data_IF_940484868927
#
_entry.id   IF_940484868927
#
_cell.length_a   1.000
_cell.length_b   1.000
_cell.length_c   1.000
_cell.angle_alpha   90.00
_cell.angle_beta   90.00
_cell.angle_gamma   90.00
#
_symmetry.space_group_name_H-M   'P 1'
#
loop_
_entity.id
_entity.type
_entity.pdbx_description
1 polymer ?
2 non-polymer ?
3 non-polymer ?
4 water ?
#
# COMPACT_ATOMS: atom_id res chain seq x y z
N UNK A 1 5.84 28.06 -5.10
CA UNK A 1 4.93 29.17 -4.72
C UNK A 1 3.51 28.64 -4.48
N UNK A 2 2.78 28.27 -5.50
CA UNK A 2 1.33 28.07 -5.24
C UNK A 2 1.10 26.77 -4.45
N UNK A 3 1.68 25.67 -4.89
CA UNK A 3 1.38 24.38 -4.23
C UNK A 3 2.64 23.67 -3.75
N UNK A 4 2.63 23.19 -2.52
CA UNK A 4 3.68 22.31 -2.02
C UNK A 4 3.12 20.89 -2.02
N UNK A 5 3.81 20.00 -2.74
CA UNK A 5 3.47 18.59 -2.85
C UNK A 5 4.43 17.83 -1.97
N UNK A 6 3.89 17.07 -1.02
CA UNK A 6 4.72 16.32 -0.08
C UNK A 6 4.78 14.92 -0.63
N UNK A 7 5.93 14.55 -1.19
CA UNK A 7 6.11 13.23 -1.77
C UNK A 7 6.37 13.23 -3.26
N UNK A 8 7.38 12.48 -3.72
CA UNK A 8 7.61 12.33 -5.15
C UNK A 8 7.65 10.85 -5.53
N UNK A 9 6.79 10.08 -4.91
CA UNK A 9 6.48 8.76 -5.42
C UNK A 9 5.42 8.89 -6.50
N UNK A 10 4.75 7.77 -6.76
CA UNK A 10 3.80 7.70 -7.86
C UNK A 10 2.66 8.69 -7.69
N UNK A 11 2.27 8.99 -6.46
CA UNK A 11 1.16 9.92 -6.28
C UNK A 11 1.60 11.37 -6.43
N UNK A 12 2.71 11.74 -5.80
CA UNK A 12 3.21 13.10 -5.95
C UNK A 12 3.65 13.45 -7.36
N UNK A 13 4.07 12.45 -8.13
CA UNK A 13 4.39 12.71 -9.54
C UNK A 13 3.12 12.96 -10.35
N UNK A 14 2.10 12.11 -10.18
CA UNK A 14 0.82 12.39 -10.86
C UNK A 14 0.33 13.79 -10.51
N UNK A 15 0.57 14.24 -9.28
CA UNK A 15 0.12 15.56 -8.86
C UNK A 15 0.91 16.66 -9.57
N UNK A 16 2.24 16.52 -9.63
CA UNK A 16 3.05 17.49 -10.35
C UNK A 16 2.72 17.54 -11.84
N UNK A 17 2.50 16.36 -12.43
CA UNK A 17 2.04 16.31 -13.81
C UNK A 17 0.73 17.07 -13.99
N UNK A 18 -0.22 16.87 -13.05
CA UNK A 18 -1.51 17.53 -13.20
C UNK A 18 -1.40 19.02 -12.94
N UNK A 19 -0.56 19.40 -12.00
CA UNK A 19 -0.32 20.82 -11.76
C UNK A 19 0.41 21.45 -12.94
N UNK A 20 1.39 20.74 -13.52
CA UNK A 20 2.12 21.31 -14.63
C UNK A 20 1.24 21.53 -15.85
N UNK A 21 0.26 20.64 -16.08
CA UNK A 21 -0.63 20.81 -17.21
C UNK A 21 -1.50 22.06 -17.08
N UNK A 22 -1.95 22.39 -15.88
CA UNK A 22 -2.76 23.59 -15.74
C UNK A 22 -1.91 24.83 -15.57
N UNK A 23 -0.59 24.69 -15.68
CA UNK A 23 0.28 25.82 -15.51
C UNK A 23 0.36 26.31 -14.09
N UNK A 24 0.09 25.45 -13.13
CA UNK A 24 0.10 25.84 -11.73
C UNK A 24 1.50 25.68 -11.18
N UNK A 25 1.97 26.73 -10.53
CA UNK A 25 3.28 26.71 -9.89
C UNK A 25 3.26 25.78 -8.69
N UNK A 26 4.30 24.96 -8.58
CA UNK A 26 4.35 23.99 -7.49
C UNK A 26 5.78 23.57 -7.25
N UNK A 27 6.07 23.18 -6.03
CA UNK A 27 7.31 22.50 -5.69
C UNK A 27 6.94 21.16 -5.07
N UNK A 28 7.82 20.19 -5.24
CA UNK A 28 7.58 18.83 -4.77
C UNK A 28 8.72 18.45 -3.85
N UNK A 29 8.41 18.21 -2.58
CA UNK A 29 9.42 17.94 -1.58
C UNK A 29 9.43 16.44 -1.31
N UNK A 30 10.63 15.85 -1.28
CA UNK A 30 10.80 14.40 -1.18
C UNK A 30 12.07 14.07 -0.41
N UNK A 31 11.97 13.21 0.64
CA UNK A 31 13.11 12.91 1.51
C UNK A 31 14.18 12.10 0.78
N UNK A 32 13.75 11.06 0.07
CA UNK A 32 14.67 10.17 -0.62
C UNK A 32 15.56 10.95 -1.58
N UNK A 33 16.71 10.37 -1.94
CA UNK A 33 17.59 11.05 -2.91
C UNK A 33 17.09 11.01 -4.35
N UNK A 34 15.90 10.43 -4.61
CA UNK A 34 15.37 10.33 -5.96
C UNK A 34 13.87 10.04 -5.89
N UNK A 35 13.19 10.34 -7.01
CA UNK A 35 11.77 10.11 -7.14
C UNK A 35 11.52 8.63 -7.26
N UNK A 36 10.26 8.20 -7.12
CA UNK A 36 9.98 6.78 -7.24
C UNK A 36 9.19 6.18 -6.09
N UNK A 37 9.26 6.82 -4.91
CA UNK A 37 8.53 6.29 -3.79
C UNK A 37 9.10 4.97 -3.31
N UNK A 38 8.20 4.07 -2.89
CA UNK A 38 8.65 2.79 -2.31
C UNK A 38 9.46 1.99 -3.33
N UNK A 39 9.13 2.12 -4.62
CA UNK A 39 9.76 1.27 -5.62
C UNK A 39 11.23 1.57 -5.80
N UNK A 40 11.68 2.72 -5.35
CA UNK A 40 13.10 3.07 -5.57
C UNK A 40 13.94 2.50 -4.42
N UNK A 41 13.30 2.07 -3.35
CA UNK A 41 14.01 1.66 -2.12
C UNK A 41 14.63 0.26 -2.21
N UNK A 42 13.93 -0.83 -2.56
CA UNK A 42 14.58 -2.12 -2.56
C UNK A 42 15.90 -2.08 -3.32
N UNK A 43 16.02 -1.25 -4.32
CA UNK A 43 17.24 -1.25 -5.15
C UNK A 43 18.34 -0.39 -4.60
N UNK A 44 18.10 0.23 -3.45
CA UNK A 44 19.12 1.14 -2.86
C UNK A 44 19.39 0.70 -1.43
N UNK A 45 18.78 -0.41 -1.03
CA UNK A 45 19.03 -0.98 0.31
C UNK A 45 18.46 -0.11 1.40
N UNK A 46 17.26 0.41 1.20
CA UNK A 46 16.72 1.37 2.19
C UNK A 46 15.57 0.71 2.93
N UNK A 47 15.50 0.96 4.24
CA UNK A 47 14.34 0.44 5.00
C UNK A 47 13.11 0.98 4.29
N UNK A 48 12.31 0.08 3.79
CA UNK A 48 11.05 0.46 3.15
C UNK A 48 10.21 -0.77 3.17
N UNK A 49 8.92 -0.76 2.86
CA UNK A 49 8.18 -2.00 2.83
C UNK A 49 8.48 -2.93 1.70
N UNK A 50 9.37 -2.65 0.80
CA UNK A 50 9.64 -3.56 -0.28
C UNK A 50 10.76 -4.46 0.06
N UNK A 51 11.04 -5.39 -0.83
CA UNK A 51 12.08 -6.39 -0.63
C UNK A 51 12.66 -6.75 -1.99
N UNK A 52 13.87 -7.34 -1.97
CA UNK A 52 14.63 -7.57 -3.18
C UNK A 52 13.84 -8.33 -4.26
N UNK A 53 12.81 -9.10 -3.90
CA UNK A 53 12.11 -9.93 -4.89
C UNK A 53 10.68 -9.46 -5.15
N UNK A 54 10.44 -8.15 -5.05
CA UNK A 54 9.10 -7.59 -5.23
C UNK A 54 8.84 -7.25 -6.69
N UNK A 55 7.71 -7.75 -7.22
CA UNK A 55 7.20 -7.41 -8.54
C UNK A 55 5.83 -6.78 -8.39
N UNK A 56 5.34 -6.13 -9.45
CA UNK A 56 3.93 -5.80 -9.50
C UNK A 56 3.10 -7.07 -9.38
N UNK A 57 1.92 -6.92 -8.78
CA UNK A 57 0.84 -7.91 -8.90
C UNK A 57 -0.33 -7.32 -9.66
N UNK A 58 -0.17 -6.14 -10.24
CA UNK A 58 -1.16 -5.59 -11.17
C UNK A 58 -0.57 -5.58 -12.58
N UNK A 59 -1.44 -5.71 -13.57
CA UNK A 59 -0.99 -5.63 -14.96
C UNK A 59 -0.31 -4.29 -15.23
N UNK A 60 0.83 -4.33 -15.94
CA UNK A 60 1.57 -3.09 -16.17
C UNK A 60 0.74 -2.06 -16.92
N UNK A 61 -0.12 -2.52 -17.83
CA UNK A 61 -0.91 -1.58 -18.63
C UNK A 61 -1.91 -0.83 -17.76
N UNK A 62 -2.49 -1.49 -16.75
CA UNK A 62 -3.32 -0.82 -15.76
C UNK A 62 -2.51 -0.12 -14.68
N UNK A 63 -1.20 -0.25 -14.67
CA UNK A 63 -0.40 0.28 -13.58
C UNK A 63 0.39 1.51 -13.97
N UNK A 64 0.91 1.55 -15.20
CA UNK A 64 1.56 2.75 -15.69
C UNK A 64 0.57 3.88 -15.89
N UNK A 65 1.11 5.10 -16.00
CA UNK A 65 0.26 6.24 -16.29
C UNK A 65 -0.32 6.09 -17.68
N UNK A 66 -1.55 6.57 -17.85
CA UNK A 66 -2.27 6.34 -19.10
C UNK A 66 -1.61 7.03 -20.31
N UNK A 67 -1.06 8.23 -20.11
CA UNK A 67 -0.37 8.96 -21.17
C UNK A 67 1.13 8.63 -21.28
N UNK A 68 1.56 7.52 -20.71
CA UNK A 68 3.00 7.29 -20.67
C UNK A 68 3.24 5.80 -20.44
N UNK A 69 3.10 4.99 -21.48
CA UNK A 69 3.18 3.54 -21.29
C UNK A 69 4.57 3.12 -20.86
N UNK A 70 4.62 2.01 -20.13
CA UNK A 70 5.88 1.39 -19.77
C UNK A 70 6.53 0.79 -21.01
N UNK A 71 7.86 0.68 -21.03
CA UNK A 71 8.54 0.04 -22.17
C UNK A 71 7.87 -1.26 -22.54
N UNK A 72 7.74 -1.51 -23.84
CA UNK A 72 7.04 -2.70 -24.26
C UNK A 72 7.87 -3.96 -23.99
N UNK A 73 9.18 -3.82 -23.81
CA UNK A 73 10.00 -4.93 -23.35
C UNK A 73 9.56 -5.42 -21.97
N UNK A 74 8.93 -4.56 -21.16
CA UNK A 74 8.59 -4.96 -19.80
C UNK A 74 7.63 -6.14 -19.83
N UNK A 75 7.70 -7.01 -18.83
CA UNK A 75 6.73 -8.09 -18.70
C UNK A 75 5.43 -7.54 -18.11
N UNK A 76 4.45 -8.44 -17.99
CA UNK A 76 3.20 -8.06 -17.34
C UNK A 76 3.43 -7.56 -15.92
N UNK A 77 4.21 -8.30 -15.12
CA UNK A 77 4.54 -7.89 -13.75
C UNK A 77 6.01 -7.54 -13.59
N UNK A 78 6.43 -6.31 -13.90
CA UNK A 78 7.86 -5.96 -13.80
C UNK A 78 8.41 -6.03 -12.37
N UNK A 79 9.74 -6.17 -12.28
CA UNK A 79 10.41 -6.11 -11.00
C UNK A 79 10.46 -4.68 -10.49
N UNK A 80 10.78 -4.52 -9.20
CA UNK A 80 10.74 -3.20 -8.57
C UNK A 80 11.76 -2.25 -9.19
N UNK A 81 12.89 -2.76 -9.69
CA UNK A 81 13.83 -1.88 -10.37
C UNK A 81 13.24 -1.34 -11.67
N UNK A 82 12.59 -2.20 -12.46
CA UNK A 82 11.91 -1.74 -13.67
C UNK A 82 10.88 -0.67 -13.34
N UNK A 83 10.08 -0.89 -12.30
CA UNK A 83 9.08 0.09 -11.92
C UNK A 83 9.74 1.38 -11.46
N UNK A 84 10.83 1.29 -10.71
CA UNK A 84 11.53 2.48 -10.25
C UNK A 84 12.17 3.23 -11.41
N UNK A 85 12.73 2.50 -12.38
CA UNK A 85 13.28 3.14 -13.58
C UNK A 85 12.18 3.87 -14.36
N UNK A 86 11.05 3.19 -14.58
CA UNK A 86 9.91 3.80 -15.28
C UNK A 86 9.51 5.13 -14.64
N UNK A 87 9.38 5.16 -13.31
CA UNK A 87 8.95 6.38 -12.65
C UNK A 87 9.99 7.49 -12.73
N UNK A 88 11.28 7.14 -12.76
CA UNK A 88 12.29 8.17 -12.99
C UNK A 88 12.14 8.76 -14.40
N UNK A 89 11.83 7.91 -15.38
CA UNK A 89 11.68 8.38 -16.74
C UNK A 89 10.46 9.27 -16.90
N UNK A 90 9.36 8.94 -16.21
CA UNK A 90 8.18 9.79 -16.26
C UNK A 90 8.49 11.20 -15.76
N UNK A 91 9.14 11.31 -14.61
CA UNK A 91 9.45 12.62 -14.06
C UNK A 91 10.34 13.41 -15.03
N UNK A 92 11.26 12.72 -15.70
CA UNK A 92 12.07 13.35 -16.74
C UNK A 92 11.18 13.83 -17.89
N UNK A 93 10.42 12.90 -18.48
CA UNK A 93 9.60 13.21 -19.64
C UNK A 93 8.58 14.30 -19.36
N UNK A 94 8.12 14.43 -18.11
CA UNK A 94 7.10 15.38 -17.77
C UNK A 94 7.65 16.71 -17.27
N UNK A 95 8.98 16.88 -17.30
CA UNK A 95 9.59 18.12 -16.86
C UNK A 95 9.32 18.46 -15.41
N UNK A 96 9.35 17.47 -14.53
CA UNK A 96 9.00 17.64 -13.13
C UNK A 96 10.21 17.86 -12.22
N UNK A 97 11.37 17.31 -12.57
CA UNK A 97 12.52 17.30 -11.66
C UNK A 97 13.07 18.69 -11.38
N UNK A 98 12.81 19.64 -12.27
CA UNK A 98 13.08 21.05 -12.00
C UNK A 98 12.26 21.56 -10.82
N UNK A 99 11.15 20.89 -10.50
CA UNK A 99 10.26 21.27 -9.41
C UNK A 99 10.41 20.37 -8.18
N UNK A 100 11.29 19.36 -8.23
CA UNK A 100 11.43 18.38 -7.15
C UNK A 100 12.67 18.73 -6.32
N UNK A 101 12.45 18.97 -5.02
CA UNK A 101 13.53 19.12 -4.05
C UNK A 101 13.76 17.76 -3.40
N UNK A 102 14.78 17.05 -3.88
CA UNK A 102 15.18 15.80 -3.28
C UNK A 102 15.92 16.06 -1.98
N UNK A 103 16.06 15.00 -1.16
CA UNK A 103 16.70 15.10 0.15
C UNK A 103 16.07 16.21 1.00
N UNK A 104 14.80 16.50 0.76
CA UNK A 104 14.05 17.51 1.51
C UNK A 104 12.86 16.84 2.20
N UNK A 105 12.85 16.90 3.51
CA UNK A 105 11.86 16.18 4.31
C UNK A 105 10.94 17.18 4.99
N UNK A 106 9.63 17.00 4.86
CA UNK A 106 8.74 17.98 5.49
C UNK A 106 8.60 17.63 6.95
N UNK A 107 8.70 18.62 7.83
CA UNK A 107 8.68 18.38 9.27
C UNK A 107 7.43 18.96 9.93
N UNK A 108 6.93 20.09 9.47
CA UNK A 108 5.63 20.54 9.92
C UNK A 108 4.89 21.22 8.78
N UNK A 109 3.57 21.11 8.84
CA UNK A 109 2.66 21.82 7.96
C UNK A 109 1.58 22.40 8.85
N UNK A 110 1.41 23.73 8.86
CA UNK A 110 0.45 24.38 9.75
C UNK A 110 -0.33 25.45 8.99
N UNK A 111 -1.65 25.47 9.19
CA UNK A 111 -2.50 26.42 8.48
C UNK A 111 -2.47 27.78 9.18
N UNK A 112 -1.91 28.77 8.50
CA UNK A 112 -1.84 30.13 9.03
C UNK A 112 -3.22 30.73 9.10
N UNK A 113 -3.39 31.68 10.03
CA UNK A 113 -4.71 32.21 10.30
C UNK A 113 -5.31 32.96 9.12
N UNK A 114 -4.49 33.22 8.10
CA UNK A 114 -4.91 34.03 6.93
C UNK A 114 -5.17 33.18 5.68
N UNK A 115 -4.98 31.88 5.78
CA UNK A 115 -5.30 31.02 4.63
C UNK A 115 -4.14 30.14 4.24
N UNK A 116 -2.99 30.70 3.86
CA UNK A 116 -1.83 29.90 3.54
C UNK A 116 -1.26 28.94 4.58
N UNK A 117 -0.32 28.09 4.16
CA UNK A 117 0.26 27.07 5.01
C UNK A 117 1.75 27.32 5.14
N UNK A 118 2.26 27.31 6.36
CA UNK A 118 3.70 27.37 6.56
C UNK A 118 4.24 25.95 6.64
N UNK A 119 5.18 25.64 5.75
CA UNK A 119 5.79 24.33 5.62
C UNK A 119 7.25 24.47 6.03
N UNK A 120 7.66 23.71 7.03
CA UNK A 120 9.05 23.69 7.47
C UNK A 120 9.69 22.43 6.91
N UNK A 121 10.81 22.61 6.24
CA UNK A 121 11.46 21.47 5.57
C UNK A 121 12.90 21.33 6.03
N UNK A 122 13.35 20.10 6.16
CA UNK A 122 14.75 19.84 6.56
C UNK A 122 15.51 19.48 5.30
N UNK A 123 16.51 20.28 4.95
CA UNK A 123 17.30 20.04 3.76
C UNK A 123 18.30 18.93 3.95
N UNK A 124 19.22 18.80 3.02
CA UNK A 124 20.18 17.67 3.09
C UNK A 124 21.08 17.84 4.31
N UNK A 125 21.42 19.08 4.65
CA UNK A 125 22.24 19.24 5.85
C UNK A 125 21.48 19.00 7.14
N UNK A 126 20.16 19.00 7.08
CA UNK A 126 19.34 19.22 8.25
C UNK A 126 18.99 20.67 8.45
N UNK A 127 19.51 21.58 7.61
CA UNK A 127 19.15 22.99 7.65
C UNK A 127 17.65 23.21 7.47
N UNK A 128 16.96 23.58 8.56
CA UNK A 128 15.53 23.80 8.49
C UNK A 128 15.25 25.13 7.80
N UNK A 129 14.42 25.09 6.76
CA UNK A 129 13.87 26.27 6.11
C UNK A 129 12.36 26.25 6.32
N UNK A 130 11.77 27.43 6.41
CA UNK A 130 10.35 27.57 6.65
C UNK A 130 9.77 28.38 5.51
N UNK A 131 8.79 27.83 4.81
CA UNK A 131 8.24 28.47 3.62
C UNK A 131 6.71 28.52 3.72
N UNK A 132 6.11 29.34 2.86
CA UNK A 132 4.66 29.49 2.84
C UNK A 132 4.09 29.15 1.47
N UNK A 133 2.96 28.45 1.46
CA UNK A 133 2.34 28.01 0.23
C UNK A 133 0.85 28.24 0.32
N UNK A 134 0.25 28.54 -0.83
CA UNK A 134 -1.19 28.75 -0.82
C UNK A 134 -1.90 27.45 -0.48
N UNK A 135 -1.40 26.34 -1.03
CA UNK A 135 -2.02 25.03 -0.93
C UNK A 135 -0.93 23.98 -0.77
N UNK A 136 -1.30 22.88 -0.09
CA UNK A 136 -0.45 21.73 0.17
C UNK A 136 -1.17 20.48 -0.28
N UNK A 137 -0.56 19.71 -1.18
CA UNK A 137 -1.05 18.39 -1.54
C UNK A 137 -0.20 17.35 -0.81
N UNK A 138 -0.84 16.47 -0.04
CA UNK A 138 -0.16 15.42 0.69
C UNK A 138 -0.18 14.16 -0.15
N UNK A 139 0.99 13.62 -0.43
CA UNK A 139 1.16 12.38 -1.18
C UNK A 139 2.34 11.62 -0.60
N UNK A 140 2.30 11.39 0.71
CA UNK A 140 3.43 10.80 1.41
C UNK A 140 3.26 9.31 1.64
N UNK A 141 2.18 8.73 1.11
CA UNK A 141 1.95 7.30 1.23
C UNK A 141 1.39 6.95 2.59
N UNK A 142 0.92 5.72 2.72
CA UNK A 142 0.41 5.28 4.02
C UNK A 142 1.01 3.94 4.45
N UNK A 143 2.24 3.65 4.05
CA UNK A 143 2.96 2.44 4.47
C UNK A 143 4.30 2.81 5.07
N UNK A 144 4.32 3.75 6.04
CA UNK A 144 5.59 4.24 6.55
C UNK A 144 5.72 4.17 8.08
N UNK A 145 4.79 3.53 8.77
CA UNK A 145 4.95 3.22 10.19
C UNK A 145 4.65 1.74 10.36
N UNK A 146 5.62 0.94 10.80
CA UNK A 146 5.36 -0.49 10.96
C UNK A 146 4.26 -0.72 11.99
N UNK A 147 3.53 -1.81 11.81
CA UNK A 147 2.46 -2.20 12.70
C UNK A 147 2.84 -3.56 13.27
N UNK A 148 3.50 -3.56 14.44
CA UNK A 148 3.84 -4.81 15.12
C UNK A 148 2.67 -5.27 15.99
N UNK A 149 2.40 -6.60 16.12
CA UNK A 149 1.25 -7.07 16.86
C UNK A 149 1.35 -6.81 18.36
N UNK A 150 0.20 -6.63 19.00
CA UNK A 150 0.19 -6.39 20.47
C UNK A 150 -0.84 -7.33 21.10
N UNK A 151 -0.42 -8.23 22.00
CA UNK A 151 0.95 -8.20 22.47
C UNK A 151 1.90 -9.07 21.68
N UNK A 152 3.16 -8.68 21.69
CA UNK A 152 4.15 -9.58 21.07
C UNK A 152 4.11 -10.81 21.97
N UNK A 153 3.85 -12.02 21.45
CA UNK A 153 3.87 -13.22 22.27
C UNK A 153 4.97 -13.45 23.30
N UNK A 154 4.60 -14.06 24.42
CA UNK A 154 5.45 -14.10 25.63
C UNK A 154 6.80 -14.74 25.38
N UNK A 155 7.79 -14.28 26.12
CA UNK A 155 9.13 -14.77 25.86
C UNK A 155 9.88 -13.96 24.85
N UNK A 156 9.26 -12.90 24.31
CA UNK A 156 9.91 -12.06 23.30
C UNK A 156 11.32 -11.66 23.71
N UNK A 157 11.51 -11.32 24.98
CA UNK A 157 12.81 -10.90 25.46
C UNK A 157 13.75 -12.08 25.69
N UNK A 158 13.19 -13.26 25.93
CA UNK A 158 14.02 -14.45 26.02
C UNK A 158 14.69 -14.76 24.70
N UNK A 159 14.15 -14.25 23.59
CA UNK A 159 14.41 -14.85 22.28
C UNK A 159 15.87 -14.68 21.87
N UNK A 160 16.49 -15.80 21.51
CA UNK A 160 17.91 -15.82 21.15
C UNK A 160 18.14 -15.14 19.80
N UNK A 161 17.23 -15.33 18.86
CA UNK A 161 17.33 -14.74 17.54
C UNK A 161 16.79 -13.32 17.48
N UNK A 162 16.56 -12.87 16.26
CA UNK A 162 16.09 -11.53 15.94
C UNK A 162 14.61 -11.55 15.60
N UNK A 163 13.88 -10.57 16.13
CA UNK A 163 12.49 -10.32 15.78
C UNK A 163 12.46 -9.03 14.97
N UNK A 164 11.81 -9.09 13.81
CA UNK A 164 11.85 -7.93 12.93
C UNK A 164 10.54 -7.82 12.17
N UNK A 165 10.26 -6.60 11.73
CA UNK A 165 9.13 -6.34 10.86
C UNK A 165 9.60 -6.44 9.41
N UNK A 166 8.64 -6.72 8.51
CA UNK A 166 8.93 -6.74 7.07
C UNK A 166 9.61 -5.46 6.61
N UNK A 167 9.34 -4.35 7.30
CA UNK A 167 10.04 -3.11 6.99
C UNK A 167 11.54 -3.31 6.97
N UNK A 168 12.04 -4.11 7.90
CA UNK A 168 13.46 -4.41 7.97
C UNK A 168 13.86 -5.58 7.08
N UNK A 169 12.90 -6.33 6.54
CA UNK A 169 13.26 -7.40 5.63
C UNK A 169 13.70 -6.81 4.30
N UNK A 170 14.71 -7.44 3.71
CA UNK A 170 15.50 -6.85 2.64
C UNK A 170 15.77 -7.89 1.55
N UNK A 171 16.36 -9.03 1.90
CA UNK A 171 16.59 -10.10 0.93
C UNK A 171 16.61 -11.45 1.65
N UNK A 172 16.12 -12.47 0.95
CA UNK A 172 16.16 -13.82 1.49
C UNK A 172 17.55 -14.31 1.80
N UNK A 173 18.54 -13.85 1.04
CA UNK A 173 19.90 -14.30 1.30
C UNK A 173 20.45 -13.83 2.62
N UNK A 174 19.82 -12.84 3.26
CA UNK A 174 20.24 -12.39 4.59
C UNK A 174 19.92 -13.42 5.66
N UNK A 175 19.36 -14.56 5.27
CA UNK A 175 18.97 -15.61 6.21
C UNK A 175 19.36 -16.97 5.68
N UNK A 176 20.27 -17.04 4.72
CA UNK A 176 20.75 -18.32 4.22
C UNK A 176 21.13 -19.22 5.39
N UNK A 177 20.67 -20.47 5.34
CA UNK A 177 21.00 -21.43 6.38
C UNK A 177 20.27 -21.27 7.70
N UNK A 178 19.59 -20.15 7.94
CA UNK A 178 18.88 -19.99 9.21
C UNK A 178 17.50 -20.63 9.14
N UNK A 179 16.81 -20.56 10.27
CA UNK A 179 15.45 -21.05 10.41
C UNK A 179 14.58 -19.86 10.75
N UNK A 180 13.57 -19.57 9.92
CA UNK A 180 12.83 -18.31 10.01
C UNK A 180 11.33 -18.58 10.03
N UNK A 181 10.61 -17.88 10.91
CA UNK A 181 9.16 -17.85 10.91
C UNK A 181 8.70 -16.52 10.32
N UNK A 182 7.73 -16.59 9.39
CA UNK A 182 7.06 -15.42 8.85
C UNK A 182 5.65 -15.38 9.41
N UNK A 183 5.26 -14.24 9.97
CA UNK A 183 3.97 -14.08 10.62
C UNK A 183 3.12 -13.19 9.73
N UNK A 184 1.97 -13.72 9.31
CA UNK A 184 1.02 -12.99 8.51
C UNK A 184 0.62 -13.78 7.29
N UNK A 185 -0.50 -13.41 6.67
CA UNK A 185 -0.91 -13.96 5.39
C UNK A 185 -1.21 -12.84 4.40
N UNK A 186 -0.46 -11.73 4.52
CA UNK A 186 -0.63 -10.61 3.62
C UNK A 186 0.23 -10.76 2.38
N UNK A 187 0.20 -9.72 1.54
CA UNK A 187 1.01 -9.76 0.33
C UNK A 187 2.49 -9.76 0.67
N UNK A 188 2.88 -9.03 1.71
CA UNK A 188 4.26 -9.08 2.18
C UNK A 188 4.63 -10.46 2.70
N UNK A 189 3.68 -11.16 3.35
CA UNK A 189 3.99 -12.42 4.01
C UNK A 189 4.18 -13.56 3.00
N UNK A 190 3.29 -13.69 2.02
CA UNK A 190 3.48 -14.78 1.08
C UNK A 190 4.74 -14.53 0.24
N UNK A 191 4.98 -13.27 -0.15
CA UNK A 191 6.17 -12.95 -0.94
C UNK A 191 7.45 -13.25 -0.14
N UNK A 192 7.49 -12.82 1.12
CA UNK A 192 8.68 -13.02 1.94
C UNK A 192 8.88 -14.50 2.25
N UNK A 193 7.80 -15.22 2.59
CA UNK A 193 7.91 -16.66 2.82
C UNK A 193 8.44 -17.39 1.59
N UNK A 194 7.87 -17.10 0.42
CA UNK A 194 8.37 -17.72 -0.81
C UNK A 194 9.83 -17.37 -1.03
N UNK A 195 10.23 -16.12 -0.79
CA UNK A 195 11.64 -15.78 -0.93
C UNK A 195 12.51 -16.58 0.05
N UNK A 196 12.17 -16.53 1.35
CA UNK A 196 12.96 -17.27 2.35
C UNK A 196 13.05 -18.75 2.00
N UNK A 197 11.94 -19.32 1.51
CA UNK A 197 11.90 -20.73 1.14
C UNK A 197 12.98 -21.15 0.16
N UNK A 198 13.66 -20.22 -0.50
CA UNK A 198 14.78 -20.58 -1.36
C UNK A 198 16.14 -20.18 -0.78
N UNK A 199 16.17 -19.73 0.48
CA UNK A 199 17.44 -19.36 1.10
C UNK A 199 17.57 -19.96 2.50
N UNK A 200 16.60 -19.71 3.37
CA UNK A 200 16.67 -20.30 4.70
C UNK A 200 16.70 -21.82 4.57
N UNK A 201 17.35 -22.44 5.56
CA UNK A 201 17.21 -23.89 5.69
C UNK A 201 15.73 -24.25 5.83
N UNK A 202 15.01 -23.53 6.68
CA UNK A 202 13.61 -23.84 6.93
C UNK A 202 12.78 -22.57 7.07
N UNK A 203 11.58 -22.58 6.49
CA UNK A 203 10.68 -21.42 6.43
C UNK A 203 9.28 -21.81 6.91
N UNK A 204 8.84 -21.20 8.00
CA UNK A 204 7.53 -21.45 8.60
C UNK A 204 6.61 -20.25 8.41
N UNK A 205 5.36 -20.52 8.04
CA UNK A 205 4.40 -19.46 7.74
C UNK A 205 3.30 -19.54 8.79
N UNK A 206 3.37 -18.64 9.78
CA UNK A 206 2.47 -18.65 10.93
C UNK A 206 1.32 -17.71 10.65
N UNK A 207 0.13 -18.24 10.42
CA UNK A 207 -1.04 -17.44 10.10
C UNK A 207 -2.18 -17.80 11.04
N UNK A 208 -2.82 -16.77 11.61
CA UNK A 208 -3.85 -16.92 12.63
C UNK A 208 -5.25 -16.56 12.14
N UNK A 209 -5.37 -15.65 11.18
CA UNK A 209 -6.62 -15.39 10.46
C UNK A 209 -6.42 -15.77 9.00
N UNK A 210 -7.19 -16.75 8.52
CA UNK A 210 -7.17 -17.11 7.12
C UNK A 210 -7.54 -15.98 6.18
N UNK A 211 -6.74 -15.80 5.13
CA UNK A 211 -7.08 -14.93 4.01
C UNK A 211 -7.25 -15.79 2.77
N UNK A 212 -7.92 -15.23 1.76
CA UNK A 212 -8.15 -15.98 0.54
C UNK A 212 -6.94 -15.82 -0.37
N UNK A 213 -6.46 -16.94 -0.89
CA UNK A 213 -5.21 -16.98 -1.65
C UNK A 213 -5.53 -17.11 -3.14
N UNK A 214 -5.60 -15.98 -3.83
CA UNK A 214 -5.98 -16.03 -5.24
C UNK A 214 -4.74 -15.87 -6.11
N UNK A 215 -4.59 -16.68 -7.16
CA UNK A 215 -3.44 -16.51 -8.05
C UNK A 215 -3.48 -15.17 -8.76
N UNK A 216 -2.33 -14.77 -9.29
CA UNK A 216 -2.29 -13.52 -10.06
C UNK A 216 -3.09 -13.61 -11.36
N UNK A 217 -3.62 -14.78 -11.68
CA UNK A 217 -4.10 -15.03 -13.03
C UNK A 217 -5.15 -16.13 -13.00
N UNK A 218 -6.31 -15.84 -13.57
CA UNK A 218 -7.29 -16.86 -13.91
C UNK A 218 -7.65 -16.70 -15.39
N UNK A 219 -7.86 -17.83 -16.06
CA UNK A 219 -8.11 -17.85 -17.49
C UNK A 219 -7.03 -17.10 -18.26
N UNK A 220 -5.79 -17.27 -17.82
CA UNK A 220 -4.68 -16.52 -18.38
C UNK A 220 -4.73 -15.03 -18.15
N UNK A 221 -5.73 -14.51 -17.47
CA UNK A 221 -5.90 -13.07 -17.34
C UNK A 221 -5.51 -12.63 -15.94
N UNK A 222 -4.88 -11.46 -15.85
CA UNK A 222 -4.64 -10.86 -14.57
C UNK A 222 -5.98 -10.58 -13.89
N UNK A 223 -6.02 -10.75 -12.56
CA UNK A 223 -7.29 -10.57 -11.87
C UNK A 223 -7.67 -9.10 -11.80
N UNK A 224 -6.69 -8.19 -11.85
CA UNK A 224 -7.05 -6.79 -11.91
C UNK A 224 -7.60 -6.40 -13.28
N UNK A 225 -7.26 -7.13 -14.33
CA UNK A 225 -7.85 -6.85 -15.63
C UNK A 225 -9.13 -7.65 -15.86
N UNK A 226 -9.32 -8.77 -15.15
CA UNK A 226 -10.64 -9.39 -15.16
C UNK A 226 -11.66 -8.45 -14.55
N UNK A 227 -11.23 -7.63 -13.59
CA UNK A 227 -12.13 -6.73 -12.89
C UNK A 227 -12.89 -5.79 -13.81
N UNK A 228 -12.36 -5.51 -15.01
CA UNK A 228 -13.07 -4.69 -15.98
C UNK A 228 -13.35 -5.41 -17.30
N UNK A 229 -13.08 -6.72 -17.38
CA UNK A 229 -13.61 -7.53 -18.45
C UNK A 229 -15.10 -7.28 -18.54
N UNK A 230 -15.58 -6.68 -19.64
CA UNK A 230 -17.01 -6.31 -19.72
C UNK A 230 -17.94 -7.48 -19.41
N UNK A 231 -17.58 -8.69 -19.84
CA UNK A 231 -18.38 -9.87 -19.50
C UNK A 231 -18.44 -10.09 -17.99
N UNK A 232 -17.40 -9.64 -17.27
CA UNK A 232 -17.37 -9.81 -15.82
C UNK A 232 -18.12 -8.70 -15.10
N UNK A 233 -18.21 -7.51 -15.71
CA UNK A 233 -18.84 -6.39 -15.04
C UNK A 233 -20.36 -6.53 -14.99
N UNK A 234 -20.94 -7.22 -15.96
CA UNK A 234 -22.38 -7.49 -16.00
C UNK A 234 -22.79 -8.63 -15.09
N UNK A 235 -21.85 -9.18 -14.33
CA UNK A 235 -22.13 -10.12 -13.25
C UNK A 235 -22.85 -9.38 -12.10
N UNK A 236 -23.76 -10.08 -11.42
CA UNK A 236 -24.16 -9.57 -10.13
C UNK A 236 -23.14 -10.01 -9.08
N UNK A 237 -23.27 -9.47 -7.86
CA UNK A 237 -22.24 -9.69 -6.86
C UNK A 237 -22.03 -11.18 -6.58
N UNK A 238 -23.11 -11.89 -6.21
CA UNK A 238 -22.99 -13.32 -5.99
C UNK A 238 -23.17 -14.14 -7.27
N UNK A 239 -23.25 -13.47 -8.42
CA UNK A 239 -23.08 -14.09 -9.73
C UNK A 239 -21.62 -14.26 -10.09
N UNK A 240 -20.80 -13.23 -9.81
CA UNK A 240 -19.36 -13.27 -10.08
C UNK A 240 -18.62 -14.06 -9.01
N UNK A 241 -18.91 -13.77 -7.73
CA UNK A 241 -18.40 -14.58 -6.63
C UNK A 241 -18.75 -16.04 -6.84
N UNK A 242 -19.87 -16.31 -7.49
CA UNK A 242 -20.18 -17.67 -7.93
C UNK A 242 -19.07 -18.22 -8.83
N UNK A 243 -18.72 -17.48 -9.88
CA UNK A 243 -17.71 -17.96 -10.82
C UNK A 243 -16.30 -17.78 -10.28
N UNK A 244 -16.03 -16.67 -9.60
CA UNK A 244 -14.70 -16.43 -9.03
C UNK A 244 -14.31 -17.56 -8.10
N UNK A 245 -15.24 -17.97 -7.24
CA UNK A 245 -14.91 -18.97 -6.23
C UNK A 245 -14.87 -20.38 -6.80
N UNK A 246 -15.60 -20.63 -7.88
CA UNK A 246 -15.37 -21.89 -8.58
C UNK A 246 -14.12 -21.82 -9.45
N UNK A 247 -13.76 -20.62 -9.92
CA UNK A 247 -12.49 -20.46 -10.61
C UNK A 247 -11.33 -20.87 -9.72
N UNK A 248 -11.36 -20.41 -8.47
CA UNK A 248 -10.33 -20.79 -7.50
C UNK A 248 -10.30 -22.30 -7.29
N UNK A 249 -11.47 -22.91 -7.12
CA UNK A 249 -11.44 -24.31 -6.70
C UNK A 249 -10.83 -25.21 -7.77
N UNK A 250 -11.06 -24.91 -9.05
CA UNK A 250 -10.41 -25.71 -10.10
C UNK A 250 -8.93 -25.37 -10.19
N UNK A 251 -8.59 -24.10 -9.98
CA UNK A 251 -7.20 -23.69 -10.11
C UNK A 251 -6.35 -24.19 -8.95
N UNK A 252 -6.90 -24.18 -7.73
CA UNK A 252 -6.08 -24.46 -6.55
C UNK A 252 -6.70 -25.42 -5.53
N UNK A 253 -7.99 -25.76 -5.60
CA UNK A 253 -8.66 -26.35 -4.46
C UNK A 253 -9.10 -25.24 -3.52
N UNK A 254 -9.39 -25.58 -2.26
CA UNK A 254 -9.53 -24.54 -1.24
C UNK A 254 -8.38 -24.63 -0.25
N UNK A 255 -8.25 -23.56 0.53
CA UNK A 255 -7.09 -23.38 1.39
C UNK A 255 -6.92 -24.49 2.42
N UNK A 256 -7.98 -25.25 2.71
CA UNK A 256 -8.00 -26.17 3.86
C UNK A 256 -7.13 -27.41 3.64
N UNK A 257 -6.74 -27.74 2.41
CA UNK A 257 -5.79 -28.82 2.19
C UNK A 257 -4.37 -28.32 1.93
N UNK A 258 -4.05 -27.11 2.36
CA UNK A 258 -2.66 -26.66 2.40
C UNK A 258 -2.20 -26.40 3.82
N UNK A 259 -2.99 -26.79 4.82
CA UNK A 259 -2.66 -26.45 6.18
C UNK A 259 -2.91 -25.00 6.51
N UNK A 260 -3.76 -24.33 5.73
CA UNK A 260 -4.09 -22.93 5.88
C UNK A 260 -5.45 -22.75 6.52
N UNK A 261 -5.58 -21.83 7.48
CA UNK A 261 -6.91 -21.50 8.01
C UNK A 261 -7.80 -20.99 6.89
N UNK A 262 -9.03 -21.63 6.73
CA UNK A 262 -9.74 -20.93 5.68
C UNK A 262 -10.53 -19.76 6.26
N UNK A 263 -10.81 -18.68 5.49
CA UNK A 263 -11.39 -17.49 6.09
C UNK A 263 -12.84 -17.47 6.52
N UNK A 264 -13.20 -16.50 7.36
CA UNK A 264 -14.58 -16.42 7.92
C UNK A 264 -15.47 -15.60 7.02
N UNK A 265 -15.45 -15.85 5.72
CA UNK A 265 -16.16 -14.98 4.77
C UNK A 265 -15.95 -15.59 3.40
N UNK A 266 -16.55 -15.07 2.32
CA UNK A 266 -16.13 -15.41 0.99
C UNK A 266 -15.25 -14.32 0.47
N UNK A 267 -14.77 -14.49 -0.75
CA UNK A 267 -13.82 -13.52 -1.35
C UNK A 267 -14.42 -12.11 -1.38
N UNK A 268 -13.56 -11.10 -1.51
CA UNK A 268 -13.99 -9.69 -1.62
C UNK A 268 -14.51 -9.23 -0.28
N UNK A 269 -14.57 -10.15 0.67
CA UNK A 269 -15.12 -9.81 2.01
C UNK A 269 -14.23 -8.84 2.77
N UNK A 270 -13.05 -9.27 3.18
CA UNK A 270 -12.15 -8.29 3.83
C UNK A 270 -10.98 -8.04 2.88
N UNK A 271 -10.18 -9.07 2.62
CA UNK A 271 -9.11 -8.89 1.60
C UNK A 271 -8.65 -10.25 1.11
N UNK A 272 -7.99 -10.24 -0.05
CA UNK A 272 -7.46 -11.47 -0.64
C UNK A 272 -5.99 -11.26 -0.86
N UNK A 273 -5.20 -12.30 -0.70
CA UNK A 273 -3.79 -12.13 -0.99
C UNK A 273 -3.49 -12.73 -2.34
N UNK A 274 -2.67 -12.05 -3.12
CA UNK A 274 -2.28 -12.52 -4.45
C UNK A 274 -0.92 -13.21 -4.41
N UNK A 275 -0.89 -14.46 -4.85
CA UNK A 275 0.39 -15.16 -5.02
C UNK A 275 0.30 -16.15 -6.16
N UNK A 276 1.44 -16.38 -6.79
CA UNK A 276 1.61 -17.49 -7.71
C UNK A 276 2.36 -18.65 -7.10
N UNK A 277 2.98 -18.45 -5.94
CA UNK A 277 4.00 -19.35 -5.41
C UNK A 277 3.59 -20.11 -4.15
N UNK A 278 2.98 -19.43 -3.18
CA UNK A 278 2.98 -19.90 -1.80
C UNK A 278 2.33 -21.28 -1.67
N UNK A 279 1.24 -21.54 -2.41
CA UNK A 279 0.62 -22.87 -2.33
C UNK A 279 1.57 -23.96 -2.82
N UNK A 280 2.24 -23.73 -3.96
CA UNK A 280 3.19 -24.72 -4.46
C UNK A 280 4.41 -24.84 -3.56
N UNK A 281 4.85 -23.72 -2.96
CA UNK A 281 5.97 -23.84 -2.02
C UNK A 281 5.59 -24.74 -0.84
N UNK A 282 4.36 -24.59 -0.33
CA UNK A 282 3.89 -25.52 0.70
C UNK A 282 4.01 -26.95 0.20
N UNK A 283 3.40 -27.24 -0.95
CA UNK A 283 3.35 -28.61 -1.46
C UNK A 283 4.71 -29.19 -1.81
N UNK A 284 5.76 -28.38 -1.91
CA UNK A 284 7.11 -28.88 -2.07
C UNK A 284 7.88 -28.98 -0.77
N UNK A 285 7.23 -28.70 0.37
CA UNK A 285 7.92 -28.65 1.64
C UNK A 285 8.76 -27.41 1.87
N UNK A 286 8.82 -26.47 0.93
CA UNK A 286 9.68 -25.32 1.14
C UNK A 286 9.13 -24.35 2.18
N UNK A 287 7.81 -24.32 2.40
CA UNK A 287 7.20 -23.49 3.43
C UNK A 287 6.23 -24.35 4.23
N UNK A 288 6.36 -24.30 5.55
CA UNK A 288 5.47 -25.11 6.38
C UNK A 288 4.43 -24.21 7.05
N UNK A 289 3.15 -24.44 6.79
CA UNK A 289 2.12 -23.64 7.47
C UNK A 289 2.05 -24.00 8.94
N UNK A 290 1.66 -23.03 9.75
CA UNK A 290 1.61 -23.14 11.20
C UNK A 290 0.52 -22.21 11.71
N UNK A 291 -0.09 -22.52 12.87
CA UNK A 291 -1.06 -21.59 13.45
C UNK A 291 -0.39 -20.38 14.07
N UNK A 292 -1.09 -19.65 14.93
CA UNK A 292 -0.50 -18.47 15.52
C UNK A 292 0.67 -18.85 16.43
N UNK A 293 1.66 -17.93 16.53
CA UNK A 293 2.74 -18.11 17.48
C UNK A 293 2.16 -17.98 18.89
N UNK A 294 2.56 -18.87 19.79
CA UNK A 294 2.06 -18.86 21.15
C UNK A 294 3.04 -18.38 22.17
N UNK A 295 4.31 -18.56 21.93
CA UNK A 295 5.33 -18.10 22.83
C UNK A 295 6.70 -18.36 22.28
N UNK A 296 7.70 -17.72 22.84
CA UNK A 296 9.04 -17.88 22.38
C UNK A 296 9.65 -18.54 23.54
N UNK A 297 10.18 -19.72 23.32
CA UNK A 297 10.77 -20.47 24.36
C UNK A 297 12.25 -20.36 24.41
N UNK A 298 12.83 -19.32 23.91
CA UNK A 298 14.26 -19.17 23.99
C UNK A 298 14.95 -19.35 22.68
N UNK A 299 14.90 -20.57 22.22
CA UNK A 299 15.49 -20.89 20.98
C UNK A 299 14.46 -21.29 20.02
N UNK A 300 13.32 -21.70 20.51
CA UNK A 300 12.27 -22.14 19.69
C UNK A 300 11.11 -21.25 19.71
N UNK A 301 10.22 -21.45 18.77
CA UNK A 301 8.93 -20.79 18.76
C UNK A 301 7.89 -21.86 19.04
N UNK A 302 6.93 -21.56 19.91
CA UNK A 302 5.84 -22.47 20.18
C UNK A 302 4.60 -21.92 19.54
N UNK A 303 3.92 -22.77 18.78
CA UNK A 303 2.67 -22.39 18.16
C UNK A 303 1.52 -22.94 18.98
N UNK A 304 0.35 -22.32 18.78
CA UNK A 304 -0.82 -22.56 19.61
C UNK A 304 -1.37 -23.96 19.47
N UNK A 305 -0.93 -24.75 18.49
CA UNK A 305 -1.35 -26.13 18.39
C UNK A 305 -0.51 -27.05 19.26
N UNK A 306 0.37 -26.47 20.09
CA UNK A 306 1.30 -27.23 20.88
C UNK A 306 2.65 -27.47 20.23
N UNK A 307 2.75 -27.32 18.91
CA UNK A 307 4.02 -27.67 18.28
C UNK A 307 5.06 -26.59 18.50
N UNK A 308 6.32 -26.99 18.36
CA UNK A 308 7.46 -26.15 18.67
C UNK A 308 8.41 -26.18 17.48
N UNK A 309 9.26 -25.17 17.40
CA UNK A 309 10.16 -25.12 16.26
C UNK A 309 11.39 -24.28 16.58
N UNK A 310 12.60 -24.82 16.40
CA UNK A 310 13.79 -23.96 16.49
C UNK A 310 13.73 -22.88 15.41
N UNK A 311 14.14 -21.66 15.79
CA UNK A 311 13.97 -20.49 14.95
C UNK A 311 15.04 -19.46 15.26
N UNK A 312 15.76 -19.04 14.23
CA UNK A 312 16.76 -17.99 14.36
C UNK A 312 16.20 -16.58 14.16
N UNK A 313 15.02 -16.44 13.53
CA UNK A 313 14.47 -15.12 13.23
C UNK A 313 12.96 -15.20 13.02
N UNK A 314 12.26 -14.13 13.40
CA UNK A 314 10.84 -13.96 13.08
C UNK A 314 10.66 -12.63 12.36
N UNK A 315 10.10 -12.67 11.15
CA UNK A 315 9.79 -11.47 10.38
C UNK A 315 8.30 -11.22 10.48
N UNK A 316 7.93 -10.08 11.04
CA UNK A 316 6.52 -9.75 11.21
C UNK A 316 6.05 -9.05 9.95
N UNK A 317 5.23 -9.76 9.18
CA UNK A 317 4.53 -9.25 8.00
C UNK A 317 3.14 -8.78 8.35
N UNK A 318 3.08 -7.85 9.30
CA UNK A 318 1.79 -7.46 9.86
C UNK A 318 1.34 -6.09 9.38
N UNK A 319 2.06 -5.50 8.45
CA UNK A 319 1.55 -4.34 7.77
C UNK A 319 1.96 -3.04 8.44
N UNK A 320 1.28 -1.97 8.01
CA UNK A 320 1.74 -0.64 8.34
C UNK A 320 0.61 0.20 8.93
N UNK A 321 1.01 1.16 9.75
CA UNK A 321 0.09 2.15 10.29
C UNK A 321 0.13 3.39 9.43
N UNK A 322 -0.96 4.12 9.48
CA UNK A 322 -1.23 5.27 8.63
C UNK A 322 -1.05 6.53 9.49
N UNK A 323 0.10 7.19 9.36
CA UNK A 323 0.39 8.40 10.13
C UNK A 323 0.91 9.52 9.24
N UNK A 324 0.82 10.74 9.77
CA UNK A 324 1.26 11.95 9.07
C UNK A 324 2.01 12.84 10.04
N UNK A 325 3.27 12.50 10.35
CA UNK A 325 3.94 13.19 11.48
C UNK A 325 4.11 14.67 11.26
N UNK A 326 4.02 15.14 10.02
CA UNK A 326 4.24 16.57 9.70
C UNK A 326 2.97 17.34 9.88
N UNK A 327 1.89 16.63 10.16
CA UNK A 327 0.60 17.29 10.41
C UNK A 327 0.27 17.27 11.90
N UNK A 328 0.56 18.32 12.68
CA UNK A 328 0.33 18.25 14.11
C UNK A 328 -1.01 17.73 14.53
N UNK A 329 -2.06 18.13 13.82
CA UNK A 329 -3.42 17.75 14.21
C UNK A 329 -3.79 16.35 13.78
N UNK A 330 -3.14 15.82 12.75
CA UNK A 330 -3.46 14.47 12.23
C UNK A 330 -4.27 14.52 10.96
N UNK A 331 -4.36 13.40 10.24
CA UNK A 331 -5.25 13.37 9.05
C UNK A 331 -6.69 13.35 9.55
N UNK A 332 -7.62 14.04 8.87
CA UNK A 332 -8.95 14.09 9.41
C UNK A 332 -9.41 12.70 9.75
N UNK A 333 -9.87 12.51 10.98
CA UNK A 333 -10.38 11.26 11.37
C UNK A 333 -11.58 11.37 12.22
N UNK A 334 -12.42 10.38 12.13
CA UNK A 334 -13.54 10.26 13.05
C UNK A 334 -13.06 9.63 14.36
N UNK A 335 -13.90 9.58 15.40
CA UNK A 335 -13.37 8.99 16.65
C UNK A 335 -13.05 7.51 16.44
N UNK A 336 -13.89 6.81 15.68
CA UNK A 336 -13.56 5.39 15.37
C UNK A 336 -12.16 5.33 14.79
N UNK A 337 -11.66 6.47 14.32
CA UNK A 337 -10.33 6.49 13.68
C UNK A 337 -10.52 6.29 12.21
N UNK A 338 -11.75 6.44 11.74
CA UNK A 338 -11.92 6.35 10.29
C UNK A 338 -11.54 7.67 9.62
N UNK A 339 -10.95 7.55 8.43
CA UNK A 339 -10.56 8.72 7.65
C UNK A 339 -11.79 9.52 7.25
N UNK A 340 -11.72 10.84 7.42
CA UNK A 340 -12.81 11.74 7.04
C UNK A 340 -12.31 12.66 5.93
N UNK A 341 -12.41 12.17 4.69
CA UNK A 341 -11.99 12.95 3.52
C UNK A 341 -13.07 12.87 2.46
N UNK A 342 -13.68 14.01 2.17
CA UNK A 342 -14.66 14.10 1.10
C UNK A 342 -14.12 13.50 -0.20
N UNK A 343 -14.87 12.55 -0.77
CA UNK A 343 -14.47 11.84 -1.98
C UNK A 343 -13.06 11.29 -1.84
N UNK A 344 -12.69 10.94 -0.59
CA UNK A 344 -11.44 10.33 -0.21
C UNK A 344 -10.25 11.28 -0.34
N UNK A 345 -10.48 12.58 -0.48
CA UNK A 345 -9.37 13.47 -0.81
C UNK A 345 -9.32 14.73 0.05
N UNK A 346 -10.47 15.33 0.33
CA UNK A 346 -10.51 16.73 0.75
C UNK A 346 -11.00 16.80 2.19
N UNK A 347 -10.22 17.38 3.10
CA UNK A 347 -10.75 17.66 4.44
C UNK A 347 -11.91 18.65 4.39
N UNK A 348 -12.93 18.39 5.20
CA UNK A 348 -14.13 19.21 5.19
C UNK A 348 -13.88 20.60 5.75
N UNK A 349 -12.86 20.79 6.56
CA UNK A 349 -12.74 22.01 7.33
C UNK A 349 -11.38 22.69 7.15
N UNK A 350 -10.64 22.30 6.12
CA UNK A 350 -9.25 22.74 5.95
C UNK A 350 -9.06 23.09 4.48
N UNK A 351 -9.35 24.32 4.09
CA UNK A 351 -9.15 24.70 2.69
C UNK A 351 -7.67 24.76 2.38
N UNK A 352 -7.33 24.34 1.16
CA UNK A 352 -5.97 24.37 0.69
C UNK A 352 -5.20 23.11 0.95
N UNK A 353 -5.82 22.12 1.57
CA UNK A 353 -5.21 20.85 1.88
C UNK A 353 -5.87 19.73 1.07
N UNK A 354 -5.05 18.80 0.59
CA UNK A 354 -5.55 17.69 -0.21
C UNK A 354 -4.68 16.47 0.06
N UNK A 355 -5.32 15.31 0.12
CA UNK A 355 -4.64 14.02 0.26
C UNK A 355 -4.85 13.21 -1.00
N UNK A 356 -3.77 12.70 -1.56
CA UNK A 356 -3.78 11.98 -2.82
C UNK A 356 -3.15 10.61 -2.61
N UNK A 357 -3.77 9.58 -3.20
CA UNK A 357 -3.26 8.23 -3.06
C UNK A 357 -3.63 7.55 -1.76
N UNK A 358 -4.36 8.22 -0.88
CA UNK A 358 -4.80 7.65 0.39
C UNK A 358 -6.10 6.85 0.19
N UNK A 359 -5.98 5.82 -0.62
CA UNK A 359 -7.06 4.89 -0.92
C UNK A 359 -6.43 3.54 -1.14
N UNK A 360 -7.27 2.51 -1.18
CA UNK A 360 -6.86 1.12 -1.34
C UNK A 360 -7.92 0.44 -2.19
N UNK A 361 -7.62 0.13 -3.44
CA UNK A 361 -8.67 -0.35 -4.34
C UNK A 361 -8.52 -1.80 -4.77
N UNK A 362 -9.60 -2.33 -5.32
CA UNK A 362 -9.49 -3.50 -6.18
C UNK A 362 -8.48 -3.14 -7.25
N UNK A 363 -7.33 -3.81 -7.25
CA UNK A 363 -6.43 -3.59 -8.35
C UNK A 363 -5.59 -2.34 -8.24
N UNK A 364 -5.14 -1.88 -9.41
CA UNK A 364 -4.10 -0.88 -9.48
C UNK A 364 -4.63 0.48 -9.09
N UNK A 365 -3.75 1.27 -8.49
CA UNK A 365 -4.13 2.56 -7.92
C UNK A 365 -3.89 3.71 -8.90
N UNK A 366 -3.28 3.45 -10.06
CA UNK A 366 -2.78 4.55 -10.88
C UNK A 366 -3.89 5.38 -11.48
N UNK A 367 -4.92 4.74 -12.05
CA UNK A 367 -5.98 5.54 -12.64
C UNK A 367 -6.66 6.40 -11.60
N UNK A 368 -6.76 5.89 -10.37
CA UNK A 368 -7.43 6.67 -9.32
C UNK A 368 -6.58 7.86 -8.91
N UNK A 369 -5.27 7.67 -8.79
CA UNK A 369 -4.36 8.75 -8.44
C UNK A 369 -4.37 9.82 -9.52
N UNK A 370 -4.46 9.40 -10.79
CA UNK A 370 -4.54 10.35 -11.88
C UNK A 370 -5.84 11.15 -11.80
N UNK A 371 -6.96 10.46 -11.57
CA UNK A 371 -8.23 11.15 -11.38
C UNK A 371 -8.16 12.14 -10.23
N UNK A 372 -7.59 11.71 -9.09
CA UNK A 372 -7.45 12.59 -7.95
C UNK A 372 -6.57 13.79 -8.28
N UNK A 373 -5.42 13.55 -8.93
CA UNK A 373 -4.51 14.64 -9.28
C UNK A 373 -5.22 15.65 -10.18
N UNK A 374 -5.94 15.17 -11.19
CA UNK A 374 -6.59 16.08 -12.13
C UNK A 374 -7.63 16.94 -11.41
N UNK A 375 -8.38 16.33 -10.48
CA UNK A 375 -9.39 17.08 -9.75
C UNK A 375 -8.74 18.13 -8.84
N UNK A 376 -7.68 17.73 -8.11
CA UNK A 376 -7.04 18.65 -7.19
C UNK A 376 -6.49 19.84 -7.93
N UNK A 377 -5.91 19.62 -9.11
CA UNK A 377 -5.32 20.74 -9.84
C UNK A 377 -6.38 21.76 -10.23
N UNK A 378 -7.59 21.28 -10.53
CA UNK A 378 -8.68 22.19 -10.88
C UNK A 378 -9.31 22.83 -9.65
N UNK A 379 -9.22 22.19 -8.48
CA UNK A 379 -9.59 22.85 -7.24
C UNK A 379 -8.58 23.95 -6.88
N UNK A 380 -7.29 23.71 -7.13
CA UNK A 380 -6.28 24.70 -6.77
C UNK A 380 -6.50 26.01 -7.53
N UNK A 381 -6.91 25.94 -8.81
CA UNK A 381 -7.03 27.17 -9.58
C UNK A 381 -8.48 27.53 -9.90
N UNK A 382 -9.44 26.94 -9.19
CA UNK A 382 -10.81 27.43 -9.27
C UNK A 382 -11.65 26.90 -10.40
N UNK A 383 -11.08 26.12 -11.31
CA UNK A 383 -11.91 25.43 -12.30
C UNK A 383 -12.94 24.50 -11.63
N UNK A 384 -12.63 23.98 -10.44
CA UNK A 384 -13.55 23.12 -9.70
C UNK A 384 -13.75 23.72 -8.32
N UNK A 385 -14.93 23.47 -7.75
CA UNK A 385 -15.29 23.99 -6.44
C UNK A 385 -15.82 22.82 -5.61
N UNK A 386 -15.82 23.02 -4.29
CA UNK A 386 -16.25 22.00 -3.33
C UNK A 386 -17.61 22.36 -2.77
N UNK A 387 -18.34 21.37 -2.26
CA UNK A 387 -19.56 21.67 -1.50
C UNK A 387 -19.24 22.34 -0.18
N UNK A 388 -20.24 23.01 0.37
CA UNK A 388 -20.08 23.57 1.72
C UNK A 388 -19.71 22.44 2.68
N UNK A 389 -19.11 22.78 3.83
CA UNK A 389 -18.49 21.77 4.68
C UNK A 389 -19.52 20.76 5.20
N UNK A 390 -20.68 21.24 5.64
CA UNK A 390 -21.71 20.33 6.10
C UNK A 390 -22.06 19.30 5.02
N UNK A 391 -22.11 19.74 3.75
CA UNK A 391 -22.40 18.81 2.67
C UNK A 391 -21.24 17.84 2.45
N UNK A 392 -20.01 18.31 2.60
CA UNK A 392 -18.86 17.42 2.44
C UNK A 392 -18.92 16.27 3.45
N UNK A 393 -19.14 16.59 4.73
CA UNK A 393 -19.17 15.50 5.70
C UNK A 393 -20.42 14.64 5.59
N UNK A 394 -21.45 15.09 4.88
CA UNK A 394 -22.55 14.19 4.53
C UNK A 394 -22.07 13.06 3.62
N UNK A 395 -21.25 13.38 2.62
CA UNK A 395 -20.73 12.32 1.76
C UNK A 395 -19.77 11.42 2.54
N UNK A 396 -18.99 12.00 3.46
CA UNK A 396 -18.13 11.17 4.29
C UNK A 396 -18.97 10.22 5.15
N UNK A 397 -20.10 10.71 5.66
CA UNK A 397 -20.99 9.87 6.44
C UNK A 397 -21.52 8.70 5.65
N UNK A 398 -22.01 8.96 4.43
CA UNK A 398 -22.48 7.86 3.58
C UNK A 398 -21.36 6.89 3.23
N UNK A 399 -20.17 7.39 2.89
CA UNK A 399 -19.04 6.49 2.61
C UNK A 399 -18.75 5.60 3.81
N UNK A 400 -18.75 6.19 5.01
CA UNK A 400 -18.24 5.51 6.20
C UNK A 400 -19.21 4.46 6.70
N UNK A 401 -20.50 4.81 6.81
CA UNK A 401 -21.48 3.83 7.25
C UNK A 401 -21.54 2.66 6.28
N UNK A 402 -21.42 2.94 4.98
CA UNK A 402 -21.29 1.88 4.00
C UNK A 402 -20.01 1.09 4.16
N UNK A 403 -18.96 1.72 4.70
CA UNK A 403 -17.72 0.98 4.95
C UNK A 403 -17.89 0.03 6.12
N UNK A 404 -18.46 0.51 7.24
CA UNK A 404 -18.67 -0.36 8.40
C UNK A 404 -19.62 -1.50 8.04
N UNK A 405 -20.58 -1.25 7.16
CA UNK A 405 -21.49 -2.30 6.73
C UNK A 405 -20.75 -3.38 5.93
N UNK A 406 -19.95 -2.97 4.95
CA UNK A 406 -19.37 -3.96 4.04
C UNK A 406 -18.09 -4.56 4.63
N UNK A 407 -17.06 -3.77 4.88
CA UNK A 407 -15.75 -4.37 5.30
C UNK A 407 -15.63 -4.42 6.80
N UNK A 408 -16.58 -3.80 7.50
CA UNK A 408 -16.57 -3.88 8.96
C UNK A 408 -15.63 -2.88 9.57
N UNK A 409 -15.55 -2.86 10.89
CA UNK A 409 -14.71 -1.87 11.60
C UNK A 409 -13.27 -2.41 11.66
N UNK A 410 -12.79 -2.93 10.54
CA UNK A 410 -11.39 -3.39 10.48
C UNK A 410 -10.48 -2.19 10.41
N UNK A 411 -9.19 -2.40 10.35
CA UNK A 411 -8.24 -1.28 10.26
C UNK A 411 -7.92 -1.00 8.81
N UNK A 412 -8.30 0.17 8.29
CA UNK A 412 -7.92 0.53 6.91
C UNK A 412 -9.03 0.31 5.93
N UNK A 413 -10.25 0.22 6.43
CA UNK A 413 -11.40 0.10 5.50
C UNK A 413 -11.87 1.51 5.17
N UNK A 414 -11.38 2.48 5.94
CA UNK A 414 -11.73 3.88 5.68
C UNK A 414 -11.12 4.42 4.40
N UNK A 415 -10.34 3.63 3.66
CA UNK A 415 -9.73 4.12 2.43
C UNK A 415 -10.03 3.13 1.31
N UNK A 416 -11.01 2.26 1.52
CA UNK A 416 -11.32 1.24 0.54
C UNK A 416 -12.30 1.77 -0.48
N UNK A 417 -12.02 1.51 -1.76
CA UNK A 417 -12.78 1.98 -2.90
C UNK A 417 -12.71 0.92 -3.98
N UNK A 418 -13.77 0.81 -4.80
CA UNK A 418 -13.70 -0.01 -6.00
C UNK A 418 -13.38 0.86 -7.21
N UNK A 419 -12.38 0.45 -7.99
CA UNK A 419 -11.90 1.32 -9.11
C UNK A 419 -13.08 1.90 -9.90
N UNK A 420 -14.00 1.05 -10.34
CA UNK A 420 -15.10 1.50 -11.22
C UNK A 420 -16.03 2.61 -10.83
N UNK A 421 -16.78 2.48 -9.74
CA UNK A 421 -17.65 3.57 -9.33
C UNK A 421 -16.90 4.80 -8.84
N UNK A 422 -15.65 4.62 -8.43
CA UNK A 422 -14.84 5.75 -8.00
C UNK A 422 -14.38 6.58 -9.20
N UNK A 423 -13.70 5.94 -10.16
CA UNK A 423 -13.35 6.65 -11.40
C UNK A 423 -14.58 7.18 -12.11
N UNK A 424 -15.73 6.51 -11.94
CA UNK A 424 -16.94 6.87 -12.66
C UNK A 424 -17.45 8.26 -12.33
N UNK A 425 -17.02 8.86 -11.23
CA UNK A 425 -17.46 10.20 -10.87
C UNK A 425 -16.43 11.26 -11.19
N UNK A 426 -15.29 10.90 -11.78
CA UNK A 426 -14.37 11.89 -12.30
C UNK A 426 -14.52 11.93 -13.83
#
# INVERSE_FOLDING_TARGET
MRVCVIGAGLSGLAVGHALKERGISFVCLEKAPDVGGIWRQPGAGERGPGYRTLHLNTAKQLTGYADFPMPDAYPLYPRHSQVAAYLRSFAEWAGLLDHVELRTEVVSVRQDADGPWTVVSRGADGAQVSRRFEQVVVASGHHNEPALPDPLPAGADSFAGTILHSLDYRDGGDFAGRRVVVVGLGASAVDIAADLSRHAERTLLSVRRGLHIVPKQLFGMSVDEIAEAPWWNEMSFDERRRWVEQALLVARGRLSDYGLPEPDHPVFSSATTLSDEILSRIRHGAVTPKPAIASFDGDRVVFTDGTSEPADAVVYCTGFHMTFPFLPAGCPMSADGSVELYRRVVPADRPGLYFVGLVRPVGAITRLVEAQAEWVARLVDGAAVLPAADQMREEIGTYLTGIVQRYGRTEGASIQVDVGPYLAEFRESLPV
#
